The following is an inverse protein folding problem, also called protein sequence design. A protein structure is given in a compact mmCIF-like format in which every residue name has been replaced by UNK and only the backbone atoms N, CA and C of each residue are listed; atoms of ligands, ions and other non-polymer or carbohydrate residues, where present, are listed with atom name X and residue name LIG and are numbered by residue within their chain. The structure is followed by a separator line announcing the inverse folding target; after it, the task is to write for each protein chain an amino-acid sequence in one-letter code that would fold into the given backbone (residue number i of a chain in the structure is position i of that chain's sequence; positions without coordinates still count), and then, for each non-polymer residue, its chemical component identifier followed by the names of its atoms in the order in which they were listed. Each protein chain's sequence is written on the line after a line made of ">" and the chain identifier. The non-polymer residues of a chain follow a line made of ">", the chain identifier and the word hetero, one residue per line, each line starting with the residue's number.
data_IF_639909052681
#
_entry.id   IF_639909052681
#
_cell.length_a   1.000
_cell.length_b   1.000
_cell.length_c   1.000
_cell.angle_alpha   90.00
_cell.angle_beta   90.00
_cell.angle_gamma   90.00
#
_symmetry.space_group_name_H-M   'P 1'
#
loop_
_entity.id
_entity.type
_entity.pdbx_description
1 polymer ?
#
# COMPACT_ATOMS: atom_id res chain seq x y z
N UNK A 1 -13.95 6.06 -6.59
CA UNK A 1 -12.77 5.02 -5.96
C UNK A 1 -11.27 5.12 -6.51
N UNK A 2 -10.51 5.54 -5.46
CA UNK A 2 -9.31 5.03 -6.03
C UNK A 2 -8.75 3.55 -5.28
N UNK A 3 -7.67 3.48 -6.45
CA UNK A 3 -6.64 2.51 -5.45
C UNK A 3 -5.28 2.72 -5.39
N UNK A 4 -4.90 2.20 -4.95
CA UNK A 4 -3.41 2.77 -3.70
C UNK A 4 -2.89 1.17 -4.16
N UNK A 5 -1.53 1.53 -5.15
CA UNK A 5 -0.80 0.41 -4.94
C UNK A 5 0.18 0.88 -3.84
N UNK A 6 1.27 -0.10 -3.23
CA UNK A 6 1.96 0.79 -2.06
C UNK A 6 3.09 -0.32 -2.48
N UNK A 7 4.24 -0.32 -2.78
CA UNK A 7 5.35 -1.18 -2.50
C UNK A 7 6.34 -0.84 -1.51
N UNK A 8 5.81 -1.23 -0.28
CA UNK A 8 6.83 -1.28 1.16
C UNK A 8 7.78 -2.11 1.00
N UNK A 9 9.10 -2.50 2.48
CA UNK A 9 9.86 -3.49 2.23
C UNK A 9 8.02 -4.68 3.44
N UNK A 10 9.31 -5.61 3.17
CA UNK A 10 8.59 -7.03 3.99
C UNK A 10 8.16 -6.93 5.08
N UNK A 11 8.97 -5.91 5.69
CA UNK A 11 9.43 -6.29 7.40
C UNK A 11 8.21 -4.91 7.69
N UNK A 12 7.43 -3.98 6.97
CA UNK A 12 6.49 -3.69 7.74
C UNK A 12 5.17 -3.96 7.27
N UNK A 13 4.81 -4.80 6.47
CA UNK A 13 3.72 -5.54 5.78
C UNK A 13 2.97 -5.82 6.62
N UNK A 14 3.06 -6.48 7.99
CA UNK A 14 2.15 -6.98 9.04
C UNK A 14 1.38 -5.69 9.55
N UNK A 15 2.17 -4.84 9.74
CA UNK A 15 1.99 -3.56 10.81
C UNK A 15 0.96 -3.10 9.66
N UNK A 16 1.33 -2.64 9.00
CA UNK A 16 0.60 -1.90 7.35
C UNK A 16 -0.62 -2.52 7.40
N UNK A 17 -0.56 -3.50 6.89
CA UNK A 17 -1.91 -4.10 6.88
C UNK A 17 -3.13 -4.00 8.08
N UNK A 18 -2.30 -4.57 9.47
CA UNK A 18 -3.11 -4.26 10.80
C UNK A 18 -3.59 -2.91 10.60
N UNK A 19 -3.13 -1.60 10.21
CA UNK A 19 -3.58 -0.52 10.48
C UNK A 19 -4.70 -0.31 9.20
N UNK A 20 -4.87 -0.96 8.18
CA UNK A 20 -5.62 -0.60 7.27
C UNK A 20 -6.80 -1.30 7.70
N UNK A 21 -6.41 -2.59 8.38
CA UNK A 21 -7.82 -3.44 8.75
C UNK A 21 -8.67 -2.85 9.56
N UNK A 22 -8.03 -2.17 10.79
CA UNK A 22 -8.57 -1.51 11.50
C UNK A 22 -9.63 -0.33 11.33
N UNK A 23 -9.21 0.33 9.99
CA UNK A 23 -9.55 1.09 9.18
C UNK A 23 -10.88 0.51 8.77
N UNK A 24 -10.98 -0.53 8.34
CA UNK A 24 -12.14 -1.51 7.87
C UNK A 24 -11.42 -1.55 6.31
N UNK A 25 -10.60 -1.05 5.96
CA UNK A 25 -10.08 -0.94 4.33
C UNK A 25 -9.78 -2.41 4.48
N UNK A 26 -10.20 -3.05 2.44
CA UNK A 26 -9.15 -4.18 2.32
C UNK A 26 -8.23 -4.15 1.68
N UNK A 27 -7.05 -5.16 2.07
CA UNK A 27 -5.73 -5.42 1.96
C UNK A 27 -4.87 -6.13 1.19
N UNK A 28 -4.84 -6.02 -0.14
CA UNK A 28 -4.99 -7.46 -0.78
C UNK A 28 -2.89 -7.50 -1.48
N UNK A 29 -2.09 -8.62 -0.94
CA UNK A 29 -1.21 -8.76 -1.09
C UNK A 29 -1.13 -9.28 -2.99
N UNK A 30 0.20 -8.36 -3.47
CA UNK A 30 0.30 -8.92 -5.14
C UNK A 30 1.06 -9.79 -4.80
N UNK A 31 1.62 -10.68 -5.17
CA UNK A 31 2.33 -11.62 -5.71
C UNK A 31 2.99 -10.70 -7.16
N UNK A 32 4.29 -10.59 -6.42
CA UNK A 32 4.82 -9.85 -7.54
C UNK A 32 6.21 -10.69 -8.05
N UNK A 33 6.37 -10.86 -9.46
CA UNK A 33 7.33 -10.94 -9.89
C UNK A 33 7.39 -9.84 -11.01
N UNK A 34 8.77 -8.75 -10.88
CA UNK A 34 8.82 -8.00 -11.94
C UNK A 34 9.82 -6.46 -11.38
N UNK A 35 9.66 -5.61 -12.36
CA UNK A 35 11.16 -4.89 -12.30
C UNK A 35 10.58 -3.74 -11.09
N UNK A 36 9.76 -4.05 -10.63
CA UNK A 36 9.68 -3.08 -9.55
C UNK A 36 9.88 -3.76 -8.05
N UNK A 37 9.70 -4.78 -8.38
CA UNK A 37 9.43 -5.63 -7.29
C UNK A 37 10.79 -6.11 -6.55
N UNK A 38 11.71 -5.63 -6.13
CA UNK A 38 12.87 -5.85 -5.48
C UNK A 38 12.87 -6.81 -4.24
N UNK A 39 13.42 -7.89 -4.16
CA UNK A 39 13.77 -9.01 -2.82
C UNK A 39 13.59 -7.76 -1.83
N UNK A 40 12.77 -8.33 -1.10
CA UNK A 40 12.15 -7.85 0.55
C UNK A 40 11.42 -6.38 0.08
N UNK A 41 11.06 -6.71 -0.88
CA UNK A 41 9.66 -5.39 -1.15
C UNK A 41 8.05 -6.40 -1.28
N UNK A 42 7.36 -5.95 -1.16
CA UNK A 42 6.23 -6.35 -1.55
C UNK A 42 4.84 -5.35 -1.55
N UNK A 43 4.28 -5.62 -2.54
CA UNK A 43 3.35 -4.60 -3.16
C UNK A 43 1.71 -4.92 -2.47
N UNK A 44 1.28 -4.01 -1.71
CA UNK A 44 0.06 -3.89 -1.59
C UNK A 44 -1.56 -3.00 -2.10
N UNK A 45 -2.25 -3.82 -2.60
CA UNK A 45 -3.35 -3.16 -3.45
C UNK A 45 -4.45 -2.78 -2.11
N UNK A 46 -4.83 -1.57 -2.22
CA UNK A 46 -5.56 -0.90 -1.04
C UNK A 46 -6.59 -0.21 -2.00
N UNK A 47 -8.37 -0.26 -2.20
CA UNK A 47 -8.86 -0.02 -2.63
C UNK A 47 -9.64 1.00 -1.05
N UNK A 48 -9.80 2.41 -1.66
CA UNK A 48 -10.02 3.88 -1.05
C UNK A 48 -11.27 4.66 -1.85
N UNK A 49 -11.85 5.28 -0.70
CA UNK A 49 -12.69 6.93 -1.33
C UNK A 49 -11.95 7.55 -0.81
N UNK A 50 -11.78 8.46 -2.09
CA UNK A 50 -11.30 9.95 -2.39
C UNK A 50 -11.07 10.76 -0.60
N UNK A 51 -12.14 10.53 -0.01
CA UNK A 51 -11.72 11.19 1.29
C UNK A 51 -11.17 10.69 2.17
N UNK A 52 -10.81 8.95 2.07
CA UNK A 52 -9.74 8.48 2.74
C UNK A 52 -8.28 8.38 2.24
N UNK A 53 -7.88 8.95 0.81
CA UNK A 53 -7.05 8.60 1.13
C UNK A 53 -5.60 9.88 1.34
N UNK A 54 -5.89 10.53 1.96
CA UNK A 54 -4.96 11.33 2.98
C UNK A 54 -4.64 10.75 4.01
N UNK A 55 -5.63 10.07 4.83
CA UNK A 55 -5.61 9.41 5.85
C UNK A 55 -4.71 8.23 5.59
N UNK A 56 -4.65 7.59 4.82
CA UNK A 56 -4.23 5.93 4.25
C UNK A 56 -2.96 6.35 3.83
N UNK A 57 -2.89 7.53 3.15
CA UNK A 57 -0.86 8.07 3.02
C UNK A 57 -0.36 8.26 3.71
N UNK A 58 -1.03 9.32 5.03
CA UNK A 58 -0.75 9.90 6.58
C UNK A 58 -0.08 8.50 7.16
N UNK A 59 -1.26 7.45 7.56
CA UNK A 59 -0.79 5.82 8.09
C UNK A 59 0.25 5.28 6.94
N UNK A 60 1.01 5.49 6.24
CA UNK A 60 1.97 4.54 5.60
C UNK A 60 3.19 5.39 6.02
N UNK A 61 3.08 6.69 5.94
CA UNK A 61 4.06 7.32 5.97
C UNK A 61 4.52 7.26 7.56
N UNK A 62 3.43 7.26 8.26
CA UNK A 62 3.96 6.92 10.06
C UNK A 62 4.80 5.28 10.11
N UNK A 63 3.49 4.46 9.68
CA UNK A 63 3.64 3.16 9.83
C UNK A 63 5.57 2.21 9.30
N UNK A 64 5.93 2.87 8.10
CA UNK A 64 7.03 2.16 7.14
C UNK A 64 7.77 3.43 7.65
N UNK A 65 8.93 2.32 8.25
CA UNK A 65 10.39 2.63 8.48
C UNK A 65 11.13 3.16 7.28
N UNK A 66 12.40 4.05 7.88
CA UNK A 66 13.31 4.72 6.91
C UNK A 66 14.56 3.80 7.07
N UNK A 67 14.88 3.18 6.24
CA UNK A 67 16.43 2.21 5.79
C UNK A 67 17.62 3.12 5.85
N UNK A 68 18.66 3.10 6.69
CA UNK A 68 19.77 3.66 6.22
C UNK A 68 19.93 3.06 4.80
N UNK A 69 20.36 4.39 3.86
CA UNK A 69 21.07 4.35 2.47
C UNK A 69 19.35 4.27 1.83
N UNK A 70 18.53 4.32 2.07
CA UNK A 70 17.13 4.24 1.22
C UNK A 70 16.44 5.99 1.13
N UNK A 71 16.08 6.57 0.03
CA UNK A 71 15.18 7.97 0.25
C UNK A 71 13.82 7.69 0.71
N UNK A 72 13.27 6.52 0.60
CA UNK A 72 11.81 6.58 0.21
C UNK A 72 11.57 5.21 1.31
N UNK A 73 10.57 5.69 2.03
CA UNK A 73 9.93 4.51 3.02
C UNK A 73 9.22 3.97 2.16
N UNK A 74 8.15 4.23 1.24
CA UNK A 74 7.61 3.38 0.09
C UNK A 74 7.11 4.29 -1.20
N UNK A 75 6.34 3.80 -1.93
CA UNK A 75 6.57 4.03 -3.48
C UNK A 75 5.26 3.47 -3.51
N UNK A 76 4.62 4.68 -3.49
CA UNK A 76 2.76 4.85 -3.99
C UNK A 76 2.36 5.08 -5.49
N UNK A 77 1.30 4.31 -5.72
CA UNK A 77 0.55 4.60 -6.77
C UNK A 77 -0.77 5.16 -6.67
N UNK A 78 -1.13 6.00 -7.27
CA UNK A 78 -2.21 6.16 -6.88
C UNK A 78 -3.62 5.94 -8.09
N UNK A 79 -4.73 5.07 -8.76
CA UNK A 79 -4.92 4.99 -9.73
C UNK A 79 -6.76 5.57 -9.25
N UNK A 80 -7.09 5.46 -10.36
CA UNK A 80 -8.80 5.74 -10.32
C UNK A 80 -9.26 4.68 -10.49
N UNK A 81 -9.88 4.09 -10.01
CA UNK A 81 -10.93 2.66 -10.28
C UNK A 81 -12.58 3.38 -10.97
N UNK A 82 -12.79 2.98 -12.06
CA UNK A 82 -13.99 3.30 -12.70
C UNK A 82 -15.10 2.19 -12.38
N UNK A 83 -14.56 1.00 -12.32
CA UNK A 83 -15.84 -0.14 -12.15
C UNK A 83 -15.00 -1.07 -10.72
N UNK A 84 -16.21 -1.49 -10.23
CA UNK A 84 -15.83 -2.91 -9.62
C UNK A 84 -16.51 -3.68 -10.01
N UNK A 85 -16.60 -5.26 -10.11
CA UNK A 85 -17.36 -6.19 -10.20
C UNK A 85 -16.94 -7.28 -9.68
N UNK A 86 -17.66 -8.15 -8.75
CA UNK A 86 -17.85 -9.67 -8.66
C UNK A 86 -18.15 -10.34 -9.23
N UNK A 87 -17.34 -11.21 -9.66
CA UNK A 87 -18.15 -12.78 -11.17
C UNK A 87 -18.01 -13.63 -9.99
#
# INVERSE_FOLDING_TARGET
>A
MKIILAVIRDSDEAQVVEEMVKLGLRVTRMAGTGGFLRRGNVTLMIGVEEEELPTVMDLIKKTCTVAEGFENRAVIFVLNAIDFKKV
#
